data_IF_095548374629
#
_entry.id   IF_095548374629
#
_cell.length_a   1.000
_cell.length_b   1.000
_cell.length_c   1.000
_cell.angle_alpha   90.00
_cell.angle_beta   90.00
_cell.angle_gamma   90.00
#
_symmetry.space_group_name_H-M   'P 1'
#
loop_
_entity.id
_entity.type
_entity.pdbx_description
1 polymer ?
#
# COMPACT_ATOMS: atom_id res chain seq x y z
N UNK A 1 -16.26 -0.96 15.52
CA UNK A 1 -14.95 -2.14 15.20
C UNK A 1 -14.51 -1.21 13.58
N UNK A 2 -13.39 -1.49 13.88
CA UNK A 2 -12.67 -0.83 12.44
C UNK A 2 -13.14 -1.20 11.39
N UNK A 3 -13.62 -0.84 10.17
CA UNK A 3 -13.90 -1.15 8.28
C UNK A 3 -12.39 -1.60 8.11
N UNK A 4 -12.97 -2.75 8.18
CA UNK A 4 -11.33 -3.85 7.25
C UNK A 4 -11.33 -3.81 6.08
N UNK A 5 -11.49 -2.68 5.62
CA UNK A 5 -10.56 -2.45 4.23
C UNK A 5 -10.37 -4.34 3.34
N UNK A 6 -10.67 -4.83 2.48
CA UNK A 6 -11.11 -5.81 1.72
C UNK A 6 -9.39 -5.89 1.24
N UNK A 7 -9.24 -7.17 1.05
CA UNK A 7 -7.56 -7.53 0.30
C UNK A 7 -7.52 -6.81 -0.93
N UNK A 8 -8.98 -6.71 -1.91
CA UNK A 8 -8.86 -6.04 -3.17
C UNK A 8 -8.46 -4.57 -3.30
N UNK A 9 -9.49 -4.18 -2.06
CA UNK A 9 -9.59 -2.69 -2.30
C UNK A 9 -8.05 -2.15 -1.46
N UNK A 10 -7.20 -3.10 -0.48
CA UNK A 10 -5.99 -2.30 -0.22
C UNK A 10 -4.80 -2.56 -1.17
N UNK A 11 -5.33 -3.97 -1.93
CA UNK A 11 -4.40 -3.64 -3.18
C UNK A 11 -4.57 -2.65 -4.55
N UNK A 12 -5.66 -2.52 -4.41
CA UNK A 12 -5.82 -1.34 -5.07
C UNK A 12 -5.36 -0.05 -4.60
N UNK A 13 -5.67 0.71 -3.56
CA UNK A 13 -4.44 1.58 -2.98
C UNK A 13 -3.45 1.88 -3.03
N UNK A 14 -3.10 0.54 -2.65
CA UNK A 14 -1.25 0.35 -3.00
C UNK A 14 -1.12 0.58 -4.63
N UNK A 15 -1.46 0.16 -5.73
CA UNK A 15 -1.70 0.36 -6.77
C UNK A 15 -1.53 2.09 -6.82
N UNK A 16 -2.79 3.20 -6.56
CA UNK A 16 -2.82 3.93 -6.42
C UNK A 16 -1.87 4.95 -6.55
N UNK A 17 -0.97 4.82 -4.94
CA UNK A 17 -0.43 5.22 -4.17
C UNK A 17 0.81 5.53 -5.01
N UNK A 18 1.54 5.51 -6.36
CA UNK A 18 2.37 5.73 -6.76
C UNK A 18 2.19 7.62 -7.36
N UNK A 19 1.20 7.60 -7.90
CA UNK A 19 0.25 9.16 -8.18
C UNK A 19 0.20 10.13 -7.34
N UNK A 20 0.05 9.54 -6.10
CA UNK A 20 0.04 10.71 -4.76
C UNK A 20 0.65 10.60 -4.34
N UNK A 21 1.59 9.83 -4.35
CA UNK A 21 2.73 10.22 -3.99
C UNK A 21 3.45 11.46 -4.72
N UNK A 22 3.71 10.93 -5.75
CA UNK A 22 4.58 12.16 -7.13
C UNK A 22 3.89 13.59 -7.15
N UNK A 23 2.08 13.24 -6.48
CA UNK A 23 1.84 14.99 -6.53
C UNK A 23 2.32 15.56 -5.38
N UNK A 24 2.72 14.52 -4.37
CA UNK A 24 3.06 15.68 -2.84
C UNK A 24 4.41 15.44 -2.67
N UNK A 25 5.22 14.82 -3.43
CA UNK A 25 6.74 14.91 -3.51
C UNK A 25 6.68 16.33 -4.66
N UNK A 26 6.28 16.16 -5.36
CA UNK A 26 5.64 17.84 -6.48
C UNK A 26 5.57 18.92 -6.21
N UNK A 27 4.64 18.84 -5.39
CA UNK A 27 4.24 19.79 -3.96
C UNK A 27 5.01 20.24 -3.00
N UNK A 28 6.31 19.66 -2.52
CA UNK A 28 7.04 20.03 -1.74
C UNK A 28 7.10 18.97 -0.25
N UNK A 29 5.58 18.51 -0.20
CA UNK A 29 4.85 18.35 1.06
C UNK A 29 5.72 16.88 1.26
N UNK A 30 6.41 15.81 0.49
CA UNK A 30 6.87 14.69 1.11
C UNK A 30 8.32 14.92 0.24
N UNK A 31 9.60 14.16 1.18
CA UNK A 31 10.82 14.44 0.36
C UNK A 31 10.56 12.70 -0.66
N UNK A 32 11.31 12.86 -1.93
CA UNK A 32 11.47 11.42 -2.86
C UNK A 32 11.82 10.73 -2.33
N UNK A 33 12.41 10.57 -1.21
CA UNK A 33 13.09 9.07 -0.41
C UNK A 33 12.17 8.89 0.48
N UNK A 34 11.03 9.55 1.10
CA UNK A 34 10.22 9.46 1.90
C UNK A 34 8.79 8.80 1.42
N UNK A 35 8.90 9.20 0.04
CA UNK A 35 7.88 8.42 -0.82
C UNK A 35 8.53 7.21 -0.83
N UNK A 36 9.73 7.11 -1.69
CA UNK A 36 10.13 5.66 -1.92
C UNK A 36 9.86 4.96 -0.83
N UNK A 37 9.96 4.78 0.38
CA UNK A 37 10.11 4.35 1.45
C UNK A 37 8.10 4.40 1.77
N UNK A 38 7.37 5.13 1.84
CA UNK A 38 6.30 4.69 2.18
C UNK A 38 5.52 3.70 1.16
N UNK A 39 5.84 3.89 -0.41
CA UNK A 39 5.64 3.02 -1.35
C UNK A 39 6.06 1.79 -1.10
N UNK A 40 7.21 1.46 -0.85
CA UNK A 40 8.11 0.05 -0.22
C UNK A 40 7.37 -0.53 0.87
N UNK A 41 7.12 0.34 2.22
CA UNK A 41 6.20 -0.47 3.45
C UNK A 41 4.78 -0.81 2.81
N UNK A 42 4.36 -0.07 2.02
CA UNK A 42 2.60 -0.40 1.82
C UNK A 42 2.81 -1.93 0.64
N UNK A 43 3.73 -1.78 -0.46
CA UNK A 43 3.69 -3.04 -0.70
C UNK A 43 4.14 -4.49 -0.09
N UNK A 44 4.78 -4.18 0.77
CA UNK A 44 5.35 -5.31 1.95
C UNK A 44 4.48 -5.09 2.96
N UNK A 45 3.45 -4.22 2.74
CA UNK A 45 2.17 -5.05 4.25
C UNK A 45 1.30 -6.00 3.33
N UNK A 46 1.17 -5.24 1.91
CA UNK A 46 0.29 -5.38 1.46
C UNK A 46 0.86 -7.19 0.64
N UNK A 47 2.11 -7.82 0.43
CA UNK A 47 2.10 -9.12 0.47
C UNK A 47 2.42 -10.00 1.93
N UNK A 48 2.26 -9.32 2.67
CA UNK A 48 2.34 -10.33 4.41
C UNK A 48 0.78 -10.45 4.60
N UNK A 49 0.12 -9.21 3.75
CA UNK A 49 -1.70 -9.54 4.37
C UNK A 49 -2.18 -10.45 2.88
N UNK A 50 -1.33 -10.54 1.99
CA UNK A 50 -1.69 -11.96 0.51
C UNK A 50 -1.18 -12.72 1.00
N UNK A 51 -0.21 -13.28 1.99
CA UNK A 51 -0.01 -14.39 2.42
C UNK A 51 -0.39 -14.91 3.62
N UNK A 52 -0.96 -14.14 4.44
CA UNK A 52 -1.85 -14.63 5.49
C UNK A 52 -3.48 -14.93 4.50
N UNK A 53 -3.61 -14.30 3.85
CA UNK A 53 -5.05 -14.41 3.08
C UNK A 53 -4.69 -16.09 2.88
N UNK A 54 -3.16 -16.12 2.05
CA UNK A 54 -3.52 -17.60 1.09
C UNK A 54 -3.00 -19.02 2.03
N UNK A 55 -2.72 -18.52 3.14
CA UNK A 55 -2.28 -19.48 4.57
C UNK A 55 -3.63 -19.79 5.56
N UNK A 56 -4.68 -18.58 5.38
CA UNK A 56 -6.37 -18.81 5.79
C UNK A 56 -6.73 -19.61 4.94
N UNK A 57 -6.70 -19.09 3.41
CA UNK A 57 -7.68 -20.33 2.41
C UNK A 57 -6.93 -20.70 1.38
N UNK A 58 -6.01 -21.77 1.76
CA UNK A 58 -5.44 -22.77 0.76
C UNK A 58 -5.64 -23.35 -0.63
N UNK A 59 -7.07 -23.51 -0.73
CA UNK A 59 -7.36 -24.29 -2.04
C UNK A 59 -7.63 -23.35 -3.18
#
# INVERSE_FOLDING_TARGET
MADEIELAEHARLVEEMPVRLTAAVAAGVLQPDEARELLHRARSLLQARSAASRRRNPW
#
